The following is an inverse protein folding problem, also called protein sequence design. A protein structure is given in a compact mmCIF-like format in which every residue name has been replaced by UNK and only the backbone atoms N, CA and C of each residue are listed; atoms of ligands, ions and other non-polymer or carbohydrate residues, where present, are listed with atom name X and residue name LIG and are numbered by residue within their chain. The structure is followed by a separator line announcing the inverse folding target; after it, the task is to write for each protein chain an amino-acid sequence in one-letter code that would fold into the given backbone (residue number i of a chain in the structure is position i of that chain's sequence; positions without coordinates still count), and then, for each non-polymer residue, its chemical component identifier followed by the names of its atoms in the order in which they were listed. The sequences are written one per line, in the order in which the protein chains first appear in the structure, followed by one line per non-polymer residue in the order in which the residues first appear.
data_IF_039961265439
#
_entry.id   IF_039961265439
#
_cell.length_a   1.000
_cell.length_b   1.000
_cell.length_c   1.000
_cell.angle_alpha   90.00
_cell.angle_beta   90.00
_cell.angle_gamma   90.00
#
_symmetry.space_group_name_H-M   'P 1'
#
loop_
_entity.id
_entity.type
_entity.pdbx_description
1 polymer ?
#
# COMPACT_ATOMS: atom_id res chain seq x y z
N UNK A 1 -4.69 -6.69 27.29
CA UNK A 1 -5.49 -5.67 26.86
C UNK A 1 -6.48 -5.84 27.43
N UNK A 2 -7.46 -4.93 27.75
CA UNK A 2 -8.62 -5.09 28.42
C UNK A 2 -8.98 -4.36 26.66
N UNK A 3 -10.42 -5.10 25.92
CA UNK A 3 -10.62 -4.70 24.94
C UNK A 3 -11.93 -4.25 25.34
N UNK A 4 -12.34 -2.73 24.46
CA UNK A 4 -14.21 -2.59 24.51
C UNK A 4 -14.73 -2.58 23.54
N UNK A 5 -16.14 -3.15 23.71
CA UNK A 5 -17.30 -3.55 22.88
C UNK A 5 -17.77 -2.12 22.52
N UNK A 6 -17.62 -2.35 21.27
CA UNK A 6 -18.33 -1.23 20.38
C UNK A 6 -19.88 -1.60 19.61
N UNK A 7 -20.93 -1.26 19.93
CA UNK A 7 -21.95 -1.65 19.52
C UNK A 7 -22.57 -1.16 18.37
N UNK A 8 -22.13 -1.09 17.33
CA UNK A 8 -21.90 -0.93 15.79
C UNK A 8 -23.47 -1.10 15.34
N UNK A 9 -23.52 -0.58 14.81
CA UNK A 9 -24.89 -1.11 13.52
C UNK A 9 -24.55 -1.04 12.05
N UNK A 10 -24.25 -2.34 11.53
CA UNK A 10 -23.49 -2.26 10.54
C UNK A 10 -24.41 -2.86 9.39
N UNK A 11 -24.45 -2.50 8.12
CA UNK A 11 -24.77 -2.60 7.01
C UNK A 11 -25.01 -3.94 6.55
N UNK A 12 -25.70 -4.74 6.01
CA UNK A 12 -25.94 -5.99 5.87
C UNK A 12 -24.46 -6.68 4.85
N UNK A 13 -24.95 -5.86 3.91
CA UNK A 13 -23.46 -6.40 2.39
C UNK A 13 -22.32 -6.11 3.37
N UNK A 14 -22.32 -5.20 4.13
CA UNK A 14 -21.09 -5.23 5.07
C UNK A 14 -20.34 -6.14 6.00
N UNK A 15 -21.33 -6.59 6.58
CA UNK A 15 -21.51 -8.41 7.31
C UNK A 15 -20.91 -9.23 6.12
N UNK A 16 -21.57 -9.52 5.44
CA UNK A 16 -21.66 -10.34 4.72
C UNK A 16 -20.39 -10.23 3.91
N UNK A 17 -19.76 -9.17 3.34
CA UNK A 17 -18.22 -9.01 3.10
C UNK A 17 -16.87 -10.05 4.06
N UNK A 18 -17.62 -9.18 5.33
CA UNK A 18 -16.40 -9.21 6.86
C UNK A 18 -16.52 -11.05 6.81
N UNK A 19 -17.60 -11.42 7.05
CA UNK A 19 -17.99 -13.01 6.99
C UNK A 19 -17.17 -13.98 6.41
N UNK A 20 -17.34 -13.61 4.59
CA UNK A 20 -16.65 -14.11 3.43
C UNK A 20 -15.30 -13.70 3.94
N UNK A 21 -14.65 -12.74 3.99
CA UNK A 21 -13.21 -12.75 4.75
C UNK A 21 -12.73 -13.62 5.50
N UNK A 22 -13.21 -13.57 6.90
CA UNK A 22 -13.41 -14.02 7.67
C UNK A 22 -12.81 -15.84 7.56
N UNK A 23 -13.76 -16.15 6.80
CA UNK A 23 -13.96 -17.65 6.06
C UNK A 23 -12.78 -18.05 5.81
N UNK A 24 -12.12 -16.96 4.77
CA UNK A 24 -11.29 -16.69 3.95
C UNK A 24 -9.95 -16.90 4.30
N UNK A 25 -9.39 -16.02 5.17
CA UNK A 25 -8.33 -15.82 6.28
C UNK A 25 -8.10 -16.88 7.49
N UNK A 26 -9.38 -17.65 7.84
CA UNK A 26 -9.54 -18.65 8.72
C UNK A 26 -9.37 -17.67 10.13
N UNK A 27 -9.74 -16.21 10.26
CA UNK A 27 -9.95 -15.47 11.67
C UNK A 27 -11.44 -15.62 12.33
N UNK A 28 -11.35 -15.18 12.89
CA UNK A 28 -12.90 -15.27 13.79
C UNK A 28 -13.92 -13.90 12.74
N UNK A 29 -14.87 -13.43 13.10
CA UNK A 29 -15.21 -12.56 12.09
C UNK A 29 -15.01 -11.31 12.76
N UNK A 30 -15.14 -11.31 14.22
CA UNK A 30 -14.50 -10.26 15.22
C UNK A 30 -12.79 -9.50 15.04
N UNK A 31 -12.23 -10.96 15.01
CA UNK A 31 -10.80 -10.25 14.77
C UNK A 31 -10.40 -9.76 13.11
N UNK A 32 -11.31 -10.22 11.88
CA UNK A 32 -10.75 -9.75 10.72
C UNK A 32 -11.17 -8.26 10.97
N UNK A 33 -12.80 -8.33 11.53
CA UNK A 33 -13.44 -6.44 11.57
C UNK A 33 -12.31 -5.91 12.35
N UNK A 34 -11.42 -6.01 13.22
CA UNK A 34 -10.25 -5.05 14.03
C UNK A 34 -8.80 -5.43 13.01
N UNK A 35 -8.88 -6.78 12.51
CA UNK A 35 -7.53 -6.43 11.35
C UNK A 35 -7.85 -5.35 9.96
N UNK A 36 -9.10 -5.14 9.78
CA UNK A 36 -9.50 -4.45 8.52
C UNK A 36 -9.53 -3.16 8.82
N UNK A 37 -9.87 -2.69 10.58
CA UNK A 37 -10.04 -1.40 10.93
C UNK A 37 -8.64 -0.82 11.07
N UNK A 38 -7.47 -1.78 11.73
CA UNK A 38 -5.93 -1.31 11.94
C UNK A 38 -5.53 -1.11 10.61
N UNK A 39 -5.88 -1.94 9.36
CA UNK A 39 -5.41 -1.78 8.13
C UNK A 39 -5.94 -0.76 7.24
N UNK A 40 -7.35 -0.12 7.64
CA UNK A 40 -7.29 1.38 7.14
C UNK A 40 -6.89 2.59 7.80
N UNK A 41 -6.54 2.30 8.54
CA UNK A 41 -5.37 3.88 9.22
C UNK A 41 -4.00 3.61 8.83
N UNK A 42 -3.57 2.51 8.79
CA UNK A 42 -2.00 2.22 8.37
C UNK A 42 -2.08 2.66 6.74
N UNK A 43 -2.95 2.76 5.95
CA UNK A 43 -2.97 2.87 4.35
C UNK A 43 -3.17 4.54 3.91
N UNK A 44 -4.70 4.89 5.32
CA UNK A 44 -4.21 6.32 5.48
C UNK A 44 -2.99 7.12 6.05
N UNK A 45 -2.16 6.73 6.76
CA UNK A 45 -0.50 6.84 6.77
C UNK A 45 -0.29 6.73 5.81
N UNK A 46 -0.05 5.87 4.71
CA UNK A 46 0.38 5.63 3.53
C UNK A 46 -0.01 6.13 2.58
N UNK A 47 -1.04 6.90 2.51
CA UNK A 47 -1.75 7.18 1.49
C UNK A 47 -1.35 9.07 1.14
N UNK A 48 -0.27 9.26 2.24
CA UNK A 48 0.55 10.60 1.29
C UNK A 48 1.27 10.03 0.23
N UNK A 49 1.14 10.89 -0.73
CA UNK A 49 1.91 10.56 -1.74
C UNK A 49 3.69 10.26 -0.70
N UNK A 50 4.29 9.42 -1.55
CA UNK A 50 5.69 8.98 -0.71
C UNK A 50 6.71 10.44 -1.36
N UNK A 51 6.77 10.56 -0.56
CA UNK A 51 7.36 12.17 -1.28
C UNK A 51 8.62 11.55 -0.58
N UNK A 52 9.30 10.68 -1.24
CA UNK A 52 10.41 10.65 -0.91
C UNK A 52 11.46 11.50 -0.98
N UNK A 53 11.65 12.28 0.28
CA UNK A 53 12.52 13.28 0.08
C UNK A 53 14.09 12.79 -0.09
N UNK A 54 14.30 12.98 -1.09
CA UNK A 54 15.67 12.56 -1.19
C UNK A 54 16.11 14.00 -1.17
N UNK A 55 16.66 14.45 0.50
CA UNK A 55 16.98 15.81 0.54
C UNK A 55 18.81 14.77 0.29
N UNK A 56 19.45 16.18 0.96
CA UNK A 56 21.21 16.39 0.95
C UNK A 56 21.34 15.17 1.87
N UNK A 57 20.69 15.12 2.90
CA UNK A 57 21.31 13.68 4.20
C UNK A 57 20.86 12.19 3.76
N UNK A 58 19.94 12.18 2.70
CA UNK A 58 20.14 10.67 2.41
C UNK A 58 20.61 10.49 1.12
N UNK A 59 21.23 11.59 0.32
CA UNK A 59 22.32 11.44 -0.64
C UNK A 59 23.65 11.40 -0.17
N UNK A 60 24.11 12.03 1.22
CA UNK A 60 25.04 11.92 1.78
C UNK A 60 25.18 10.74 2.53
N UNK A 61 24.00 9.56 3.31
CA UNK A 61 23.91 8.76 3.85
C UNK A 61 24.38 7.61 2.81
N UNK A 62 23.78 7.66 1.70
CA UNK A 62 23.94 6.79 0.38
C UNK A 62 25.02 6.29 -0.17
N UNK A 63 25.59 7.90 -0.17
CA UNK A 63 26.96 7.83 -0.97
C UNK A 63 26.91 8.02 -2.43
N UNK A 64 25.65 8.25 -2.98
CA UNK A 64 24.89 8.43 -4.37
C UNK A 64 24.87 10.12 -4.35
N UNK A 65 25.75 10.19 -5.51
CA UNK A 65 25.33 11.72 -6.27
C UNK A 65 23.64 12.21 -7.07
N UNK A 66 23.38 12.70 -7.13
CA UNK A 66 22.61 13.47 -7.69
C UNK A 66 21.74 13.07 -9.32
N UNK A 67 23.16 12.83 -9.87
CA UNK A 67 23.66 12.63 -11.14
C UNK A 67 22.90 11.06 -11.44
N UNK A 68 23.77 10.27 -10.70
CA UNK A 68 24.09 8.99 -10.60
C UNK A 68 22.11 8.60 -10.35
N UNK A 69 22.18 8.69 -9.32
CA UNK A 69 20.00 8.64 -9.48
C UNK A 69 19.56 9.22 -10.01
N UNK A 70 19.85 10.54 -11.08
CA UNK A 70 19.21 10.74 -12.21
C UNK A 70 19.12 9.76 -13.12
N UNK A 71 20.27 9.63 -13.35
CA UNK A 71 20.80 8.81 -14.47
C UNK A 71 19.89 7.41 -14.48
N UNK A 72 20.17 6.83 -12.85
CA UNK A 72 19.57 5.47 -13.05
C UNK A 72 18.01 5.51 -13.05
N UNK A 73 17.04 7.13 -12.89
CA UNK A 73 15.89 7.45 -13.03
C UNK A 73 15.42 7.17 -14.45
N UNK A 74 15.84 7.74 -15.15
CA UNK A 74 16.13 7.76 -16.46
C UNK A 74 15.90 6.48 -17.31
N UNK A 75 16.92 5.78 -16.99
CA UNK A 75 16.89 4.47 -17.29
C UNK A 75 15.56 3.50 -16.88
N UNK A 76 15.37 3.76 -15.73
CA UNK A 76 14.54 2.76 -14.99
C UNK A 76 13.31 3.05 -16.26
N UNK A 77 12.44 4.14 -16.29
CA UNK A 77 11.37 4.92 -16.48
C UNK A 77 11.72 4.31 -18.63
N UNK A 78 12.74 4.77 -19.11
CA UNK A 78 12.75 4.05 -20.16
C UNK A 78 12.81 2.82 -20.39
N UNK A 79 12.97 1.85 -19.19
CA UNK A 79 12.87 0.29 -19.59
C UNK A 79 11.47 -0.07 -19.00
N UNK A 80 10.55 0.51 -18.22
CA UNK A 80 9.70 0.12 -17.73
C UNK A 80 8.59 0.69 -19.23
N UNK A 81 8.93 2.35 -19.56
CA UNK A 81 8.11 2.67 -20.75
C UNK A 81 8.41 1.92 -22.07
N UNK A 82 9.78 1.38 -22.50
CA UNK A 82 9.42 0.63 -23.42
C UNK A 82 9.24 -0.53 -23.13
N UNK A 83 8.76 -1.24 -22.24
CA UNK A 83 7.88 -2.58 -22.17
C UNK A 83 6.31 -2.24 -22.31
N UNK A 84 5.87 -1.05 -21.93
CA UNK A 84 4.56 -1.02 -21.91
C UNK A 84 4.19 -1.02 -23.46
N UNK A 85 5.17 -0.46 -24.45
CA UNK A 85 4.80 -0.17 -25.78
C UNK A 85 5.00 -1.02 -26.53
N UNK A 86 5.54 -2.21 -25.69
CA UNK A 86 5.82 -3.82 -26.37
C UNK A 86 4.22 -4.53 -26.18
N UNK A 87 4.35 -4.69 -25.23
CA UNK A 87 2.82 -4.90 -24.90
C UNK A 87 1.45 -4.60 -25.65
N UNK A 88 1.13 -3.16 -25.89
CA UNK A 88 0.07 -2.76 -27.18
C UNK A 88 0.08 -2.77 -28.25
N UNK A 89 0.92 -3.50 -28.85
CA UNK A 89 0.73 -4.01 -30.15
C UNK A 89 0.77 -5.02 -30.73
N UNK A 90 0.45 -6.04 -29.84
CA UNK A 90 -0.33 -7.65 -30.08
C UNK A 90 -2.29 -7.44 -29.44
N UNK A 91 -2.76 -6.04 -29.86
CA UNK A 91 -4.21 -5.90 -30.29
C UNK A 91 -4.24 -5.50 -31.63
#
# INVERSE_FOLDING_TARGET
MSTIQFNLRVPKELKDKIDKASAESGRSINAEAVYRMERSFIQEELSVPMNVMFDDDWFEATGLTKEEFGSFVKMAVHSGVSQYKVDKKDD
#
